data_IF_513012830716
#
_entry.id   IF_513012830716
#
_cell.length_a   1.000
_cell.length_b   1.000
_cell.length_c   1.000
_cell.angle_alpha   90.00
_cell.angle_beta   90.00
_cell.angle_gamma   90.00
#
_symmetry.space_group_name_H-M   'P 1'
#
loop_
_entity.id
_entity.type
_entity.pdbx_description
1 polymer ?
#
# COMPACT_ATOMS: atom_id res chain seq x y z
N UNK A 1 -12.49 -8.79 -1.36
CA UNK A 1 -12.14 -9.14 -2.61
C UNK A 1 -11.62 -10.13 -2.37
N UNK A 2 -11.96 -11.18 -4.07
CA UNK A 2 -11.18 -12.61 -3.95
C UNK A 2 -9.87 -12.36 -4.36
N UNK A 3 -9.15 -13.50 -4.19
CA UNK A 3 -7.66 -14.10 -3.89
C UNK A 3 -6.93 -13.17 -5.32
N UNK A 4 -7.68 -14.03 -6.72
CA UNK A 4 -6.86 -13.35 -7.79
C UNK A 4 -6.96 -11.95 -7.97
N UNK A 5 -8.25 -11.20 -7.38
CA UNK A 5 -8.13 -9.96 -7.76
C UNK A 5 -6.54 -9.20 -6.69
N UNK A 6 -6.83 -9.64 -5.34
CA UNK A 6 -5.83 -9.02 -4.71
C UNK A 6 -4.23 -8.94 -5.39
N UNK A 7 -4.33 -10.70 -6.20
CA UNK A 7 -2.79 -10.93 -6.83
C UNK A 7 -2.59 -9.53 -8.05
N UNK A 8 -3.90 -9.50 -8.85
CA UNK A 8 -3.90 -8.57 -9.97
C UNK A 8 -3.44 -7.05 -9.76
N UNK A 9 -4.24 -6.78 -8.40
CA UNK A 9 -3.89 -5.16 -8.30
C UNK A 9 -2.33 -5.37 -7.49
N UNK A 10 -1.78 -6.42 -6.88
CA UNK A 10 -0.44 -6.70 -6.57
C UNK A 10 0.74 -5.97 -7.79
N UNK A 11 -0.05 -6.90 -8.52
CA UNK A 11 1.03 -6.77 -9.89
C UNK A 11 0.71 -5.37 -10.67
N UNK A 12 0.01 -4.70 -10.26
CA UNK A 12 -0.26 -3.32 -11.22
C UNK A 12 0.38 -2.35 -10.16
N UNK A 13 0.55 -2.78 -9.27
CA UNK A 13 1.41 -1.67 -7.78
C UNK A 13 2.61 -1.64 -8.08
N UNK A 14 3.14 -3.02 -8.26
CA UNK A 14 4.50 -3.20 -8.97
C UNK A 14 4.94 -2.91 -10.31
N UNK A 15 4.41 -2.76 -11.29
CA UNK A 15 4.61 -2.19 -12.70
C UNK A 15 4.28 -0.59 -12.81
N UNK A 16 3.63 -0.18 -11.78
CA UNK A 16 3.83 1.70 -11.63
C UNK A 16 4.91 1.76 -10.87
N UNK A 17 5.36 1.03 -9.66
CA UNK A 17 6.52 1.07 -8.78
C UNK A 17 7.49 1.72 -9.85
N UNK A 18 7.31 0.16 -10.89
CA UNK A 18 8.67 0.03 -12.18
C UNK A 18 8.85 1.02 -12.86
N UNK A 19 7.78 1.82 -13.19
CA UNK A 19 7.76 3.00 -13.69
C UNK A 19 7.59 4.09 -13.43
N UNK A 20 7.58 4.42 -12.40
CA UNK A 20 7.70 5.79 -11.32
C UNK A 20 9.49 5.94 -10.87
N UNK A 21 9.90 4.84 -10.62
CA UNK A 21 11.50 4.36 -10.49
C UNK A 21 12.19 4.45 -11.36
N UNK A 22 11.63 4.23 -12.30
CA UNK A 22 12.48 4.24 -13.44
C UNK A 22 12.29 5.21 -14.40
N UNK A 23 11.74 6.17 -14.23
CA UNK A 23 11.70 7.74 -14.67
C UNK A 23 12.09 8.65 -13.74
N UNK A 24 12.19 8.54 -12.47
CA UNK A 24 12.94 8.95 -11.42
C UNK A 24 14.53 8.40 -11.22
N UNK A 25 14.95 7.45 -11.62
CA UNK A 25 16.41 7.36 -12.20
C UNK A 25 17.24 7.55 -13.21
N UNK A 26 15.81 7.87 -14.37
CA UNK A 26 16.51 8.47 -15.49
C UNK A 26 16.88 9.94 -15.54
N UNK A 27 15.50 10.60 -14.98
CA UNK A 27 15.98 12.11 -14.56
C UNK A 27 17.06 12.24 -14.18
N UNK A 28 17.40 11.70 -13.11
CA UNK A 28 18.50 12.03 -12.47
C UNK A 28 19.87 11.55 -12.21
N UNK A 29 20.17 10.58 -13.38
CA UNK A 29 21.36 10.46 -13.88
C UNK A 29 21.92 11.32 -15.18
N UNK A 30 21.46 12.38 -15.13
CA UNK A 30 21.35 13.86 -15.83
C UNK A 30 22.44 14.80 -15.07
N UNK A 31 22.33 14.36 -13.37
CA UNK A 31 22.79 15.31 -12.48
C UNK A 31 24.07 14.66 -11.61
N UNK A 32 24.60 13.58 -11.75
CA UNK A 32 25.40 12.90 -11.38
C UNK A 32 25.14 12.01 -10.21
N UNK A 33 23.98 11.62 -9.43
CA UNK A 33 23.57 11.16 -8.95
C UNK A 33 22.68 9.35 -9.41
N UNK A 34 23.76 8.44 -9.84
CA UNK A 34 22.89 7.32 -10.32
C UNK A 34 21.77 6.87 -9.26
N UNK A 35 21.44 7.50 -7.91
CA UNK A 35 20.69 6.51 -6.94
C UNK A 35 19.61 7.58 -6.95
N UNK A 36 17.78 6.76 -6.72
CA UNK A 36 17.19 7.76 -6.25
C UNK A 36 16.46 8.39 -4.75
N UNK A 37 17.68 8.57 -4.15
CA UNK A 37 17.90 9.27 -2.80
C UNK A 37 16.78 9.17 -2.42
N UNK A 38 16.28 10.06 -1.66
CA UNK A 38 15.04 10.21 0.14
C UNK A 38 13.73 10.07 -1.23
N UNK A 39 13.45 10.25 -2.49
CA UNK A 39 12.55 10.40 -3.17
C UNK A 39 12.14 8.84 -3.74
N UNK A 40 13.42 7.93 -3.99
CA UNK A 40 13.26 6.48 -4.28
C UNK A 40 12.72 6.11 -2.88
N UNK A 41 13.51 6.27 -1.74
CA UNK A 41 13.18 5.81 -0.13
C UNK A 41 11.63 6.17 0.14
N UNK A 42 10.73 6.95 -0.24
CA UNK A 42 9.76 7.39 -0.25
C UNK A 42 8.68 6.99 -1.20
N UNK A 43 9.15 6.52 -2.39
CA UNK A 43 8.28 5.86 -3.49
C UNK A 43 7.94 4.24 -2.87
N UNK A 44 9.54 4.02 -2.45
CA UNK A 44 9.24 2.20 -2.08
C UNK A 44 8.61 2.39 -0.84
N UNK A 45 8.90 3.32 0.39
CA UNK A 45 7.56 3.24 1.54
C UNK A 45 6.09 3.05 0.64
N UNK A 46 5.78 4.12 -0.18
CA UNK A 46 4.68 4.41 -0.52
C UNK A 46 4.10 2.76 -1.13
N UNK A 47 5.17 2.06 -2.03
CA UNK A 47 4.78 0.63 -2.71
C UNK A 47 4.65 -0.09 -1.35
N UNK A 48 5.46 -0.11 -0.51
CA UNK A 48 5.26 -1.26 0.88
C UNK A 48 3.77 -0.84 1.52
N UNK A 49 3.65 -0.04 1.62
CA UNK A 49 2.21 1.34 2.75
C UNK A 49 1.09 -0.02 1.67
N UNK A 50 0.93 0.44 0.52
CA UNK A 50 -0.17 -0.07 -0.68
C UNK A 50 -0.31 -1.35 -0.70
N UNK A 51 1.32 -2.27 -0.89
CA UNK A 51 0.87 -3.64 -1.04
C UNK A 51 -0.12 -4.07 0.21
N UNK A 52 0.42 -3.30 1.68
CA UNK A 52 0.44 -3.83 2.75
C UNK A 52 -1.52 -3.63 3.22
N UNK A 53 -2.00 -2.38 2.59
CA UNK A 53 -3.29 -2.25 2.27
C UNK A 53 -4.02 -3.13 1.74
N UNK A 54 -3.58 -3.76 0.06
CA UNK A 54 -4.38 -4.64 -0.45
C UNK A 54 -4.38 -6.15 0.40
N UNK A 55 -3.38 -6.43 1.37
CA UNK A 55 -3.75 -7.27 1.87
C UNK A 55 -3.97 -7.23 3.29
N UNK A 56 -3.95 -6.11 3.94
CA UNK A 56 -5.11 -5.80 5.15
C UNK A 56 -6.28 -6.21 5.08
N UNK A 57 -6.39 -7.35 5.48
CA UNK A 57 -7.62 -7.75 6.23
C UNK A 57 -8.43 -6.92 6.92
N UNK A 58 -9.75 -6.80 6.58
CA UNK A 58 -10.74 -5.55 7.22
C UNK A 58 -10.57 -6.63 9.17
N UNK A 59 -10.31 -5.07 9.46
CA UNK A 59 -10.45 -5.73 10.90
C UNK A 59 -12.40 -5.66 11.08
N UNK A 60 -12.75 -7.24 11.12
CA UNK A 60 -13.98 -7.42 11.51
C UNK A 60 -14.23 -6.62 12.93
N UNK A 61 -14.73 -5.11 12.73
CA UNK A 61 -15.02 -4.24 13.96
C UNK A 61 -15.88 -5.24 14.86
N UNK A 62 -15.75 -6.08 15.51
CA UNK A 62 -16.65 -6.92 16.56
C UNK A 62 -16.76 -6.08 17.80
N UNK A 63 -17.60 -4.72 17.37
CA UNK A 63 -18.35 -3.98 17.86
C UNK A 63 -19.37 -4.69 17.78
N UNK A 64 -19.06 -5.84 18.60
CA UNK A 64 -20.34 -6.78 19.34
C UNK A 64 -20.73 -5.96 20.85
N UNK A 65 -20.72 -4.60 20.73
CA UNK A 65 -21.81 -3.62 21.97
C UNK A 65 -22.72 -3.68 21.89
N UNK A 66 -23.43 -4.85 22.32
CA UNK A 66 -24.78 -5.18 22.88
C UNK A 66 -24.61 -4.85 23.73
N UNK A 67 -24.37 -4.09 24.23
CA UNK A 67 -24.88 -3.69 25.74
C UNK A 67 -26.19 -3.07 25.89
N UNK A 68 -26.73 -4.30 25.94
CA UNK A 68 -28.23 -4.43 25.87
C UNK A 68 -28.39 -4.58 27.58
N UNK A 69 -28.57 -3.01 28.00
CA UNK A 69 -28.87 -2.36 29.21
C UNK A 69 -30.21 -3.00 29.98
N UNK A 70 -30.24 -4.57 30.51
CA UNK A 70 -31.23 -5.04 30.61
C UNK A 70 -32.43 -4.45 31.63
N UNK A 71 -33.25 -3.80 30.83
CA UNK A 71 -33.79 -2.62 31.85
C UNK A 71 -35.26 -3.33 32.40
N UNK A 72 -35.38 -4.08 33.57
CA UNK A 72 -36.38 -5.10 33.69
C UNK A 72 -36.82 -4.42 35.34
N UNK A 73 -37.82 -4.03 35.61
CA UNK A 73 -38.58 -3.33 36.31
C UNK A 73 -38.50 -3.24 37.87
#
# INVERSE_FOLDING_TARGET
MSKGAKVLVTIGILIGFFFLFGALTFTRKSGGNATPGIFGLILFGGMIAGIRAVWKKPTDDKDNDNHQLDKTS
#
